data_IF_133834911420
#
_entry.id   IF_133834911420
#
_cell.length_a   1.000
_cell.length_b   1.000
_cell.length_c   1.000
_cell.angle_alpha   90.00
_cell.angle_beta   90.00
_cell.angle_gamma   90.00
#
_symmetry.space_group_name_H-M   'P 1'
#
loop_
_entity.id
_entity.type
_entity.pdbx_description
1 polymer ?
#
# COMPACT_ATOMS: atom_id res chain seq x y z
N UNK A 1 0.58 13.20 10.75
CA UNK A 1 -0.88 12.91 10.57
C UNK A 1 -0.23 11.55 9.36
N UNK A 2 -0.96 10.83 10.16
CA UNK A 2 -0.76 9.29 9.48
C UNK A 2 -1.85 8.57 8.76
N UNK A 3 -1.39 8.36 7.10
CA UNK A 3 -2.31 8.13 6.29
C UNK A 3 -2.14 6.60 5.92
N UNK A 4 -3.17 5.76 6.23
CA UNK A 4 -3.26 4.27 5.47
C UNK A 4 -3.44 4.08 3.84
N UNK A 5 -2.74 3.50 3.30
CA UNK A 5 -3.39 3.01 2.21
C UNK A 5 -3.53 1.71 1.99
N UNK A 6 -4.65 0.83 1.74
CA UNK A 6 -4.53 -0.38 1.46
C UNK A 6 -4.15 -0.87 0.24
N UNK A 7 -3.12 -1.44 0.18
CA UNK A 7 -2.39 -1.92 -0.93
C UNK A 7 -2.19 -3.35 -1.11
N UNK A 8 -2.99 -4.24 -1.08
CA UNK A 8 -3.60 -5.66 -0.44
C UNK A 8 -3.33 -5.91 -2.06
N UNK A 9 -4.23 -5.31 -2.98
CA UNK A 9 -3.69 -5.47 -4.47
C UNK A 9 -2.40 -5.56 -4.86
N UNK A 10 -1.74 -4.99 -4.43
CA UNK A 10 -0.33 -4.57 -4.94
C UNK A 10 0.33 -4.83 -6.16
N UNK A 11 0.19 -6.19 -6.52
CA UNK A 11 0.99 -7.39 -7.28
C UNK A 11 -0.01 -7.12 -8.74
N UNK A 12 -1.16 -7.01 -8.09
CA UNK A 12 -2.41 -7.54 -9.68
C UNK A 12 -2.00 -6.75 -10.29
N UNK A 13 -2.71 -7.54 -12.02
CA UNK A 13 -2.60 -6.10 -12.96
C UNK A 13 -3.57 -4.71 -12.70
N UNK A 14 -4.55 -4.77 -11.83
CA UNK A 14 -5.52 -3.75 -11.28
C UNK A 14 -4.90 -2.87 -9.97
N UNK A 15 -3.92 -3.66 -9.06
CA UNK A 15 -2.87 -2.86 -8.64
C UNK A 15 -2.50 -2.19 -9.43
N UNK A 16 -1.77 -1.96 -10.72
CA UNK A 16 -1.17 -1.29 -11.37
C UNK A 16 -1.18 0.15 -10.58
N UNK A 17 -2.41 0.76 -10.82
CA UNK A 17 -3.29 2.00 -10.06
C UNK A 17 -2.56 2.51 -8.92
N UNK A 18 -2.17 1.56 -7.98
CA UNK A 18 -2.03 1.89 -6.48
C UNK A 18 -0.66 1.82 -6.65
N UNK A 19 0.17 0.90 -6.98
CA UNK A 19 1.87 1.00 -7.17
C UNK A 19 2.15 2.50 -7.74
N UNK A 20 1.33 3.34 -9.01
CA UNK A 20 1.72 4.55 -9.60
C UNK A 20 1.41 5.71 -8.50
N UNK A 21 0.27 5.50 -7.80
CA UNK A 21 -0.24 6.63 -6.84
C UNK A 21 1.19 6.36 -5.39
N UNK A 22 1.37 5.57 -5.22
CA UNK A 22 2.19 5.30 -3.82
C UNK A 22 3.37 6.05 -4.69
N UNK A 23 4.16 5.47 -6.05
CA UNK A 23 5.46 5.96 -6.75
C UNK A 23 5.82 7.16 -6.71
N UNK A 24 3.94 8.07 -7.15
CA UNK A 24 4.33 9.81 -7.09
C UNK A 24 3.87 10.07 -5.91
N UNK A 25 3.27 9.96 -4.84
CA UNK A 25 3.63 10.21 -3.15
C UNK A 25 4.55 10.33 -2.86
N UNK A 26 5.61 9.49 -2.89
CA UNK A 26 6.72 9.13 -2.82
C UNK A 26 7.33 10.54 -3.42
N UNK A 27 7.04 10.57 -4.69
CA UNK A 27 8.12 12.09 -4.78
C UNK A 27 8.22 13.37 -4.56
N UNK A 28 6.61 13.02 -3.66
CA UNK A 28 6.32 14.88 -3.18
C UNK A 28 6.88 15.11 -1.58
N UNK A 29 7.17 16.37 -1.79
CA UNK A 29 7.20 16.55 -0.25
C UNK A 29 6.20 16.72 0.99
N UNK A 30 6.00 15.72 1.53
CA UNK A 30 4.79 15.90 2.30
C UNK A 30 5.17 15.94 4.01
N UNK A 31 4.44 16.66 4.62
CA UNK A 31 4.64 16.22 6.08
C UNK A 31 4.27 14.83 6.73
N UNK A 32 3.60 14.06 5.70
CA UNK A 32 2.49 12.80 6.51
C UNK A 32 3.65 11.74 6.89
N UNK A 33 3.14 10.75 7.13
CA UNK A 33 3.49 9.16 7.41
C UNK A 33 2.28 8.65 6.44
N UNK A 34 2.90 7.73 5.86
CA UNK A 34 2.61 6.69 5.30
C UNK A 34 2.71 5.60 5.34
N UNK A 35 1.44 4.65 6.04
CA UNK A 35 1.68 3.35 6.21
C UNK A 35 1.02 2.47 4.98
N UNK A 36 1.79 1.52 4.29
CA UNK A 36 0.72 0.81 3.12
C UNK A 36 0.95 -0.87 3.60
N UNK A 37 -0.47 -1.32 3.36
CA UNK A 37 -0.77 -2.37 4.03
C UNK A 37 -0.80 -3.37 2.64
N UNK A 38 -0.07 -4.65 2.82
CA UNK A 38 -0.07 -5.53 2.06
C UNK A 38 -0.50 -6.79 2.61
N UNK A 39 -0.95 -7.63 1.63
CA UNK A 39 -0.71 -9.41 1.97
C UNK A 39 0.35 -10.05 2.91
N UNK A 40 0.33 -10.95 3.67
CA UNK A 40 1.54 -11.40 4.43
C UNK A 40 2.48 -11.96 2.79
N UNK A 41 1.65 -12.85 1.87
CA UNK A 41 2.04 -13.59 0.87
C UNK A 41 2.63 -12.35 -0.23
N UNK A 42 2.59 -10.90 -0.19
CA UNK A 42 3.31 -10.18 -1.31
C UNK A 42 4.05 -8.98 -0.55
N UNK A 43 4.10 -9.07 1.18
CA UNK A 43 4.61 -8.03 1.84
C UNK A 43 5.73 -7.78 1.25
N UNK A 44 7.03 -8.67 0.60
CA UNK A 44 8.28 -8.01 0.00
C UNK A 44 8.14 -7.48 -1.45
N UNK A 45 6.44 -7.70 -2.12
CA UNK A 45 6.65 -7.14 -3.59
C UNK A 45 6.61 -5.59 -3.68
N UNK A 46 6.61 -4.42 -2.32
CA UNK A 46 6.98 -3.43 -2.32
C UNK A 46 8.01 -3.10 -1.20
N UNK A 47 8.97 -2.11 -1.55
CA UNK A 47 10.01 -1.36 -0.76
C UNK A 47 9.92 0.24 -0.74
N UNK A 48 9.51 0.36 0.93
CA UNK A 48 9.68 2.25 0.95
C UNK A 48 10.27 2.89 -0.10
N UNK A 49 9.99 3.55 -1.11
CA UNK A 49 11.07 4.49 -1.64
C UNK A 49 11.30 5.90 -0.67
N UNK A 50 10.75 6.52 0.36
CA UNK A 50 10.90 7.27 1.04
C UNK A 50 10.57 7.19 2.16
N UNK A 51 10.92 8.06 3.06
CA UNK A 51 12.00 7.96 4.28
C UNK A 51 10.66 8.14 5.12
N UNK A 52 9.42 8.78 5.11
CA UNK A 52 8.25 8.70 5.47
C UNK A 52 7.13 7.47 5.22
N UNK A 53 7.62 6.86 4.64
CA UNK A 53 7.01 5.76 4.03
C UNK A 53 7.22 3.87 5.00
N UNK A 54 6.34 3.49 5.29
CA UNK A 54 6.21 2.30 5.93
C UNK A 54 5.25 0.78 5.22
N UNK A 55 6.01 -0.23 5.73
CA UNK A 55 4.58 -0.98 4.96
C UNK A 55 4.42 -1.99 6.57
N UNK A 56 3.17 -2.68 6.31
CA UNK A 56 2.39 -3.47 7.67
C UNK A 56 1.55 -4.72 6.54
N UNK A 57 1.97 -5.79 6.92
CA UNK A 57 1.78 -6.95 6.94
C UNK A 57 0.22 -7.44 7.40
N UNK A 58 -1.14 -7.61 6.56
CA UNK A 58 -2.47 -6.99 6.33
C UNK A 58 -3.19 -8.78 6.60
N UNK A 59 -3.62 -9.49 7.84
CA UNK A 59 -3.28 -10.59 7.48
C UNK A 59 -5.17 -10.94 6.83
N UNK A 60 -5.73 -9.94 6.04
CA UNK A 60 -7.13 -10.20 5.85
C UNK A 60 -7.41 -9.98 4.52
N UNK A 61 -8.53 -10.67 4.46
CA UNK A 61 -9.03 -11.22 2.78
C UNK A 61 -9.16 -9.87 1.97
N UNK A 62 -8.70 -9.16 0.57
CA UNK A 62 -9.18 -7.94 0.21
C UNK A 62 -10.57 -7.53 0.14
N UNK A 63 -11.37 -8.80 -0.08
CA UNK A 63 -12.68 -8.67 -0.49
C UNK A 63 -13.58 -9.68 0.71
N UNK A 64 -14.21 -9.26 1.16
CA UNK A 64 -15.54 -10.47 2.10
C UNK A 64 -16.60 -10.27 1.12
N UNK A 65 -17.19 -11.83 1.42
CA UNK A 65 -18.70 -12.02 1.25
C UNK A 65 -19.58 -10.73 0.98
N UNK A 66 -19.56 -10.32 1.77
CA UNK A 66 -20.43 -9.12 2.65
C UNK A 66 -20.06 -7.69 1.46
N UNK A 67 -19.73 -7.75 0.76
CA UNK A 67 -18.70 -6.45 -0.05
C UNK A 67 -19.18 -6.93 -1.55
N UNK A 68 -19.68 -8.25 -1.98
CA UNK A 68 -20.31 -8.12 -3.11
C UNK A 68 -21.64 -7.64 -3.79
#
# INVERSE_FOLDING_TARGET
>A
MKIVIDAREYPTSTGRYIRKLIENLEKLKSEHEFLILLLPKDFDAYQPGAPNFSKLAAPFQEFTFSEQ
#
